data_IF_978575584676
#
_entry.id   IF_978575584676
#
_cell.length_a   1.000
_cell.length_b   1.000
_cell.length_c   1.000
_cell.angle_alpha   90.00
_cell.angle_beta   90.00
_cell.angle_gamma   90.00
#
_symmetry.space_group_name_H-M   'P 1'
#
loop_
_entity.id
_entity.type
_entity.pdbx_description
1 polymer ?
#
# COMPACT_ATOMS: atom_id res chain seq x y z
N UNK A 1 -55.23 -4.20 -0.66
CA UNK A 1 -54.89 -3.44 -1.38
C UNK A 1 -56.06 -1.83 -1.14
N UNK A 2 -57.15 -2.48 -1.91
CA UNK A 2 -58.70 -0.92 -1.30
C UNK A 2 -58.39 -0.39 -0.03
N UNK A 3 -58.58 -1.24 1.28
CA UNK A 3 -58.89 -0.70 2.32
C UNK A 3 -58.06 0.60 2.30
N UNK A 4 -56.40 0.27 1.92
CA UNK A 4 -54.99 1.10 2.55
C UNK A 4 -55.16 2.50 1.88
N UNK A 5 -56.15 2.53 0.73
CA UNK A 5 -56.04 3.62 -0.14
C UNK A 5 -57.44 4.32 0.30
N UNK A 6 -58.24 3.95 1.10
CA UNK A 6 -59.49 4.73 1.36
C UNK A 6 -59.04 5.09 2.49
N UNK A 7 -58.13 5.31 3.51
CA UNK A 7 -57.82 5.42 4.65
C UNK A 7 -56.11 7.15 4.54
N UNK A 8 -55.84 6.53 3.45
CA UNK A 8 -54.95 7.65 3.21
C UNK A 8 -55.00 9.11 2.40
N UNK A 9 -56.10 9.46 1.68
CA UNK A 9 -56.28 10.15 1.07
C UNK A 9 -55.56 10.09 -1.00
N UNK A 10 -55.47 11.41 -1.56
CA UNK A 10 -54.26 10.84 -2.52
C UNK A 10 -53.20 11.31 -2.16
N UNK A 11 -52.48 10.60 -0.65
CA UNK A 11 -50.75 10.53 -0.86
C UNK A 11 -50.22 9.65 -1.20
N UNK A 12 -49.79 9.96 -2.42
CA UNK A 12 -48.76 9.26 -3.47
C UNK A 12 -47.74 8.77 -2.65
N UNK A 13 -46.75 7.87 -2.84
CA UNK A 13 -45.75 7.23 -2.21
C UNK A 13 -44.82 8.38 -1.99
N UNK A 14 -44.64 8.41 -0.59
CA UNK A 14 -43.30 8.82 0.10
C UNK A 14 -41.74 8.49 -0.80
N UNK A 15 -41.53 7.41 -1.14
CA UNK A 15 -40.15 6.60 -1.68
C UNK A 15 -40.93 5.17 -2.22
N UNK A 16 -40.14 5.59 -3.85
CA UNK A 16 -40.09 3.93 -4.54
C UNK A 16 -39.09 3.48 -4.73
N UNK A 17 -38.53 2.54 -4.64
CA UNK A 17 -37.50 1.61 -5.27
C UNK A 17 -37.44 0.85 -6.08
N UNK A 18 -36.24 0.91 -7.04
CA UNK A 18 -36.59 0.34 -7.99
C UNK A 18 -35.12 -0.16 -8.66
N UNK A 19 -35.25 -1.73 -9.05
CA UNK A 19 -34.18 -1.90 -8.73
C UNK A 19 -34.07 -2.36 -10.81
N UNK A 20 -33.01 -2.17 -11.22
CA UNK A 20 -32.30 -2.37 -12.39
C UNK A 20 -31.71 -2.95 -12.79
N UNK A 21 -31.48 -3.79 -13.94
CA UNK A 21 -30.35 -4.65 -14.78
C UNK A 21 -29.44 -4.29 -14.59
N UNK A 22 -27.85 -4.90 -14.19
CA UNK A 22 -27.02 -3.96 -14.11
C UNK A 22 -26.42 -3.15 -16.09
N UNK A 23 -26.71 -4.21 -16.69
CA UNK A 23 -26.55 -3.27 -18.04
C UNK A 23 -27.02 -1.99 -18.30
N UNK A 24 -28.37 -2.21 -17.95
CA UNK A 24 -29.34 -1.05 -18.10
C UNK A 24 -29.32 0.48 -16.66
N UNK A 25 -28.47 -0.05 -15.93
CA UNK A 25 -28.23 1.12 -15.07
C UNK A 25 -27.96 2.60 -15.65
N UNK A 26 -27.38 2.34 -16.29
CA UNK A 26 -26.45 3.91 -17.08
C UNK A 26 -27.75 4.34 -17.84
N UNK A 27 -28.51 3.39 -18.71
CA UNK A 27 -29.37 4.39 -19.46
C UNK A 27 -30.20 4.66 -18.46
N UNK A 28 -30.81 4.30 -17.36
CA UNK A 28 -32.23 4.50 -17.02
C UNK A 28 -31.64 5.58 -15.95
N UNK A 29 -30.24 5.86 -15.40
CA UNK A 29 -29.82 6.91 -14.25
C UNK A 29 -29.93 8.30 -15.36
N UNK A 30 -29.67 8.34 -16.29
CA UNK A 30 -29.87 9.43 -17.53
C UNK A 30 -31.53 9.41 -17.41
N UNK A 31 -32.09 8.53 -17.94
CA UNK A 31 -33.73 8.57 -18.24
C UNK A 31 -34.16 9.26 -16.99
N UNK A 32 -34.03 9.06 -15.19
CA UNK A 32 -34.91 9.06 -14.59
C UNK A 32 -34.15 10.49 -14.13
N UNK A 33 -33.03 11.28 -14.39
CA UNK A 33 -32.55 12.34 -14.26
C UNK A 33 -33.44 13.33 -15.44
N UNK A 34 -33.28 13.15 -16.37
CA UNK A 34 -34.12 14.05 -17.39
C UNK A 34 -36.15 14.07 -17.24
N UNK A 35 -36.11 13.11 -16.40
CA UNK A 35 -37.37 12.86 -16.32
C UNK A 35 -38.23 13.60 -15.18
N UNK A 36 -36.81 13.49 -14.12
CA UNK A 36 -37.25 14.23 -12.69
C UNK A 36 -36.92 15.97 -13.21
N UNK A 37 -36.29 16.62 -13.87
CA UNK A 37 -35.98 18.01 -14.76
C UNK A 37 -36.84 18.45 -15.67
N UNK A 38 -37.62 17.44 -16.24
CA UNK A 38 -38.58 18.18 -17.02
C UNK A 38 -39.95 17.99 -16.90
N UNK A 39 -40.29 16.81 -16.20
CA UNK A 39 -41.85 16.40 -15.50
C UNK A 39 -42.38 16.24 -14.42
N UNK A 40 -41.26 16.02 -13.37
CA UNK A 40 -41.56 15.94 -12.23
C UNK A 40 -40.73 16.51 -11.06
N UNK A 41 -40.34 18.32 -11.22
CA UNK A 41 -39.16 18.91 -10.73
C UNK A 41 -39.53 19.18 -9.07
N UNK A 42 -40.61 18.18 -8.62
CA UNK A 42 -40.75 17.97 -6.96
C UNK A 42 -40.05 16.67 -6.46
N UNK A 43 -39.69 15.63 -7.20
CA UNK A 43 -39.33 14.55 -7.07
C UNK A 43 -38.04 14.50 -6.75
N UNK A 44 -37.41 13.92 -5.64
CA UNK A 44 -35.39 13.94 -5.48
C UNK A 44 -35.69 12.42 -6.03
N UNK A 45 -34.41 12.09 -6.54
CA UNK A 45 -34.39 11.00 -6.86
C UNK A 45 -32.61 10.70 -6.42
N UNK A 46 -32.61 9.59 -5.66
CA UNK A 46 -31.00 9.09 -5.69
C UNK A 46 -30.31 8.13 -6.22
N UNK A 47 -29.27 7.91 -6.61
CA UNK A 47 -28.92 6.42 -7.57
C UNK A 47 -27.66 5.73 -6.86
N UNK A 48 -27.68 4.90 -7.05
CA UNK A 48 -26.07 3.97 -6.32
C UNK A 48 -24.76 4.61 -6.82
N UNK A 49 -25.24 5.01 -8.18
CA UNK A 49 -24.04 5.54 -8.69
C UNK A 49 -23.35 7.34 -7.91
N UNK A 50 -24.79 8.15 -7.62
CA UNK A 50 -24.56 9.17 -7.03
C UNK A 50 -23.84 9.12 -5.76
N UNK A 51 -24.44 8.02 -4.91
CA UNK A 51 -24.03 7.41 -3.35
C UNK A 51 -22.28 7.30 -3.28
N UNK A 52 -22.19 6.42 -4.86
CA UNK A 52 -20.99 6.22 -4.76
C UNK A 52 -19.60 7.24 -4.98
N UNK A 53 -20.17 8.63 -5.86
CA UNK A 53 -19.88 9.11 -6.50
C UNK A 53 -19.26 10.31 -4.80
N UNK A 54 -20.02 10.23 -4.18
CA UNK A 54 -20.14 11.23 -3.00
C UNK A 54 -19.26 10.67 -1.94
N UNK A 55 -19.09 9.27 -2.06
CA UNK A 55 -17.57 8.56 -0.81
C UNK A 55 -16.26 8.29 -1.63
N UNK A 56 -16.46 8.25 -2.91
CA UNK A 56 -14.95 8.37 -3.69
C UNK A 56 -14.85 9.42 -3.27
N UNK A 57 -14.46 10.59 -3.38
CA UNK A 57 -13.52 11.58 -3.05
C UNK A 57 -13.04 11.71 -2.00
N UNK A 58 -13.75 11.17 -0.49
CA UNK A 58 -13.25 10.63 0.75
C UNK A 58 -12.90 9.24 0.68
N UNK A 59 -12.65 8.28 0.06
CA UNK A 59 -11.78 7.40 -0.39
C UNK A 59 -10.63 7.72 -1.11
N UNK A 60 -10.85 8.84 -1.87
CA UNK A 60 -9.50 8.92 -2.86
C UNK A 60 -8.93 9.76 -2.01
N UNK A 61 -9.36 10.40 -1.24
CA UNK A 61 -7.96 11.41 0.25
C UNK A 61 -7.41 10.33 0.76
N UNK A 62 -8.37 9.37 1.66
CA UNK A 62 -7.61 8.66 2.30
C UNK A 62 -6.49 8.12 1.51
N UNK A 63 -6.76 7.25 0.87
CA UNK A 63 -5.74 6.24 -0.25
C UNK A 63 -4.32 6.92 -0.54
N UNK A 64 -4.82 8.82 -0.99
CA UNK A 64 -3.72 9.38 -1.03
C UNK A 64 -2.81 9.59 -0.39
N UNK A 65 -3.32 9.86 0.91
CA UNK A 65 -2.43 10.19 2.20
C UNK A 65 -1.84 8.84 2.99
N UNK A 66 -2.36 7.60 2.68
CA UNK A 66 -1.81 6.44 3.01
C UNK A 66 -0.99 6.10 2.42
N UNK A 67 -0.71 6.40 1.04
CA UNK A 67 0.53 6.45 -0.13
C UNK A 67 1.67 7.18 0.21
N UNK A 68 1.33 8.18 0.43
CA UNK A 68 2.71 10.14 0.72
C UNK A 68 3.04 8.98 2.13
N UNK A 69 2.15 8.88 2.98
CA UNK A 69 2.83 8.35 4.55
C UNK A 69 3.79 7.09 3.97
N UNK A 70 3.29 5.49 3.49
CA UNK A 70 3.95 4.45 3.48
C UNK A 70 4.96 5.05 2.64
N UNK A 71 5.48 5.92 1.32
CA UNK A 71 6.81 6.42 0.67
C UNK A 71 7.57 6.98 1.57
N UNK A 72 7.22 7.64 2.45
CA UNK A 72 7.54 8.53 3.69
C UNK A 72 8.47 7.30 4.49
N UNK A 73 7.72 6.53 5.21
CA UNK A 73 8.33 5.94 5.95
C UNK A 73 9.13 5.08 5.39
N UNK A 74 8.80 4.34 4.15
CA UNK A 74 9.70 3.51 3.83
C UNK A 74 11.27 3.86 3.21
N UNK A 75 11.21 5.63 2.81
CA UNK A 75 12.40 6.17 2.52
C UNK A 75 13.13 6.05 3.70
N UNK A 76 12.73 6.60 4.86
CA UNK A 76 13.30 6.53 6.55
C UNK A 76 14.05 5.45 6.95
N UNK A 77 13.21 4.29 6.82
CA UNK A 77 13.47 2.89 7.12
C UNK A 77 14.39 2.34 5.67
N UNK A 78 14.68 2.73 4.91
CA UNK A 78 15.89 2.68 3.57
C UNK A 78 17.01 3.45 4.01
N UNK A 79 17.17 4.40 4.33
CA UNK A 79 18.01 5.18 4.96
C UNK A 79 18.99 4.54 6.05
N UNK A 80 18.07 3.76 7.05
CA UNK A 80 18.32 3.49 8.35
C UNK A 80 19.04 2.14 8.04
N UNK A 81 18.80 1.46 7.42
CA UNK A 81 19.05 0.21 6.52
C UNK A 81 20.43 0.37 6.03
N UNK A 82 20.23 1.36 5.44
CA UNK A 82 21.82 1.39 4.51
C UNK A 82 22.79 2.13 5.38
N UNK A 83 22.92 3.20 6.07
CA UNK A 83 23.64 3.43 7.15
C UNK A 83 24.17 2.13 8.24
N UNK A 84 22.79 1.61 8.31
CA UNK A 84 23.32 0.02 9.53
C UNK A 84 24.68 -0.14 8.93
N UNK A 85 23.98 -1.42 7.20
CA UNK A 85 24.88 -1.65 6.66
C UNK A 85 26.01 -1.07 6.39
N UNK A 86 26.43 0.18 5.92
CA UNK A 86 27.71 0.65 5.78
C UNK A 86 28.69 0.66 7.13
N UNK A 87 28.13 1.01 8.18
CA UNK A 87 28.65 0.64 9.40
C UNK A 87 29.08 -0.41 9.93
N UNK A 88 28.00 -1.77 9.35
CA UNK A 88 28.87 -2.96 9.69
C UNK A 88 30.00 -3.19 8.77
N UNK A 89 29.56 -2.81 7.47
CA UNK A 89 31.01 -2.66 7.01
C UNK A 89 32.11 -2.35 7.81
N UNK A 90 31.84 -1.00 7.69
CA UNK A 90 33.22 -0.25 8.13
C UNK A 90 33.95 -1.24 9.47
N UNK A 91 33.33 -1.19 10.62
CA UNK A 91 33.66 -2.05 11.44
C UNK A 91 34.27 -3.54 11.62
N UNK A 92 33.48 -4.49 10.11
CA UNK A 92 34.08 -5.62 9.84
C UNK A 92 35.53 -5.43 8.60
N UNK A 93 35.86 -3.89 8.15
CA UNK A 93 36.90 -3.62 7.42
C UNK A 93 38.23 -4.06 7.86
N UNK A 94 38.62 -4.12 8.77
CA UNK A 94 39.57 -4.47 9.77
C UNK A 94 39.74 -6.25 9.84
N UNK A 95 39.01 -6.69 10.14
CA UNK A 95 38.73 -8.14 10.46
C UNK A 95 39.32 -9.01 8.78
N UNK A 96 38.39 -7.95 7.83
CA UNK A 96 38.26 -8.12 6.07
C UNK A 96 39.39 -8.11 5.85
N UNK A 97 40.51 -6.70 6.02
CA UNK A 97 41.96 -6.53 5.82
C UNK A 97 42.91 -7.10 6.55
N UNK A 98 42.65 -8.62 7.83
CA UNK A 98 43.72 -9.43 8.32
C UNK A 98 43.64 -10.92 7.75
N UNK A 99 41.80 -10.70 6.83
CA UNK A 99 41.85 -12.01 6.00
C UNK A 99 42.39 -12.03 4.79
N UNK A 100 42.52 -10.31 3.99
CA UNK A 100 43.04 -10.49 2.80
C UNK A 100 44.69 -10.95 3.10
N UNK A 101 45.03 -10.38 4.12
CA UNK A 101 47.02 -10.71 4.48
C UNK A 101 47.13 -12.19 4.57
N UNK A 102 45.94 -12.95 5.15
CA UNK A 102 45.91 -14.31 4.66
C UNK A 102 45.54 -15.29 3.89
N UNK A 103 45.33 -14.83 2.57
CA UNK A 103 45.01 -14.81 1.05
C UNK A 103 43.63 -14.69 0.52
N UNK A 104 42.46 -14.52 1.71
CA UNK A 104 41.36 -14.05 1.30
C UNK A 104 41.15 -13.37 0.25
N UNK A 105 40.35 -13.76 -1.07
CA UNK A 105 39.76 -12.59 -2.15
C UNK A 105 39.06 -11.66 -1.74
N UNK A 106 38.70 -10.68 -2.08
CA UNK A 106 37.67 -9.44 -1.76
C UNK A 106 36.23 -10.24 -2.35
N UNK A 107 35.93 -10.89 -3.45
CA UNK A 107 35.20 -11.95 -3.84
C UNK A 107 34.32 -12.62 -2.70
N UNK A 108 35.16 -13.20 -2.03
CA UNK A 108 34.38 -14.15 -0.72
C UNK A 108 33.37 -13.36 0.09
N UNK A 109 33.94 -12.14 0.61
CA UNK A 109 33.50 -11.13 1.18
C UNK A 109 32.11 -11.05 1.00
N UNK A 110 32.16 -10.31 -0.29
CA UNK A 110 30.97 -10.22 -1.06
C UNK A 110 29.64 -10.50 -0.92
N UNK A 111 30.01 -12.16 -1.32
CA UNK A 111 29.45 -13.77 -1.21
C UNK A 111 29.02 -13.99 0.64
N UNK A 112 29.76 -13.35 1.27
CA UNK A 112 29.31 -13.65 3.15
C UNK A 112 27.77 -12.51 3.17
N UNK A 113 28.47 -11.07 2.76
CA UNK A 113 27.47 -10.00 2.96
C UNK A 113 26.16 -10.17 2.25
N UNK A 114 25.93 -11.00 1.00
CA UNK A 114 24.65 -10.92 0.27
C UNK A 114 24.14 -12.01 1.44
N UNK A 115 24.40 -12.94 1.75
CA UNK A 115 24.06 -14.47 2.27
C UNK A 115 23.21 -13.75 3.32
N UNK A 116 23.84 -12.58 4.25
CA UNK A 116 23.77 -12.03 5.75
C UNK A 116 22.60 -11.22 5.18
N UNK A 117 22.94 -10.25 4.45
CA UNK A 117 21.41 -9.91 4.04
C UNK A 117 20.20 -10.09 3.62
N UNK A 118 20.10 -11.18 2.86
CA UNK A 118 19.22 -12.18 2.32
C UNK A 118 18.93 -12.76 3.79
N UNK A 119 19.43 -13.70 4.79
CA UNK A 119 19.01 -13.75 5.89
C UNK A 119 17.99 -12.41 6.67
N UNK A 120 18.64 -11.49 6.64
CA UNK A 120 17.89 -10.54 7.52
C UNK A 120 16.45 -10.53 6.66
N UNK A 121 16.64 -10.50 5.09
CA UNK A 121 15.69 -9.95 4.29
C UNK A 121 14.41 -11.05 4.45
N UNK A 122 14.89 -12.88 4.41
CA UNK A 122 13.86 -13.46 4.66
C UNK A 122 12.77 -13.11 6.55
N UNK A 123 13.56 -12.63 6.78
CA UNK A 123 13.34 -12.34 8.66
C UNK A 123 12.58 -11.54 8.79
N UNK A 124 12.73 -10.52 8.08
CA UNK A 124 12.16 -8.81 8.14
C UNK A 124 10.71 -9.13 6.94
N UNK A 125 10.69 -9.88 5.94
CA UNK A 125 9.75 -10.12 5.01
C UNK A 125 8.35 -11.01 6.09
N UNK A 126 8.76 -12.21 6.67
CA UNK A 126 8.37 -12.72 7.19
C UNK A 126 7.77 -12.38 8.19
N UNK A 127 8.16 -11.72 9.25
CA UNK A 127 7.79 -10.90 10.50
C UNK A 127 7.02 -9.57 10.15
N UNK A 128 7.30 -8.77 8.90
CA UNK A 128 5.88 -7.80 8.54
C UNK A 128 4.99 -8.59 8.13
N UNK A 129 4.77 -9.49 7.23
CA UNK A 129 3.68 -10.00 6.51
C UNK A 129 2.95 -10.57 8.04
N UNK A 130 3.29 -11.17 9.03
CA UNK A 130 2.91 -11.87 9.74
C UNK A 130 1.99 -10.29 10.91
N UNK A 131 3.17 -9.72 11.72
CA UNK A 131 2.66 -8.49 11.71
C UNK A 131 1.39 -7.46 10.96
N UNK A 132 2.06 -7.72 9.73
CA UNK A 132 0.70 -6.51 9.13
C UNK A 132 -0.28 -7.44 8.89
N UNK A 133 -0.55 -8.61 8.98
CA UNK A 133 -1.95 -9.61 8.88
C UNK A 133 -2.47 -9.05 10.19
N UNK A 134 -1.55 -9.74 11.45
CA UNK A 134 -2.25 -9.46 12.55
C UNK A 134 -3.61 -7.93 13.00
N UNK A 135 -2.75 -7.35 12.16
CA UNK A 135 -3.01 -5.81 12.40
C UNK A 135 -4.36 -5.41 11.46
N UNK A 136 -4.28 -5.58 10.25
CA UNK A 136 -5.27 -6.23 9.49
C UNK A 136 -6.57 -6.50 10.16
N UNK A 137 -6.39 -7.98 10.61
CA UNK A 137 -7.25 -8.53 11.03
C UNK A 137 -8.16 -8.08 12.29
N UNK A 138 -7.27 -7.13 13.24
CA UNK A 138 -7.48 -6.32 14.52
C UNK A 138 -8.02 -5.48 14.25
N UNK A 139 -7.22 -4.18 13.71
CA UNK A 139 -7.60 -2.89 14.07
C UNK A 139 -8.63 -2.55 12.56
N UNK A 140 -8.13 -2.99 11.75
CA UNK A 140 -9.18 -2.38 10.37
C UNK A 140 -10.45 -3.17 10.36
N UNK A 141 -9.99 -4.27 10.46
CA UNK A 141 -11.65 -5.09 10.90
C UNK A 141 -12.57 -4.23 11.55
N UNK A 142 -11.93 -4.33 13.13
CA UNK A 142 -12.53 -3.31 14.08
C UNK A 142 -12.82 -1.68 13.82
N UNK A 143 -12.13 -1.21 13.13
CA UNK A 143 -12.26 0.33 12.45
C UNK A 143 -13.29 0.09 11.69
N UNK A 144 -13.92 -0.91 10.43
CA UNK A 144 -14.58 -1.21 9.64
C UNK A 144 -16.08 -1.81 10.06
N UNK A 145 -16.15 -2.51 11.11
CA UNK A 145 -17.28 -2.75 11.69
C UNK A 145 -17.79 -1.72 12.14
N UNK A 146 -16.69 -0.86 12.93
CA UNK A 146 -17.38 0.66 13.62
C UNK A 146 -18.12 1.39 13.07
N UNK A 147 -17.31 1.41 11.40
CA UNK A 147 -17.93 2.54 11.03
C UNK A 147 -19.15 2.00 9.64
N UNK A 148 -19.72 0.94 10.22
CA UNK A 148 -21.03 0.84 8.95
C UNK A 148 -20.78 0.61 7.49
N UNK A 149 -19.87 1.08 6.65
CA UNK A 149 -20.03 1.78 5.18
C UNK A 149 -18.74 1.03 4.90
N UNK A 150 -17.62 0.47 6.15
CA UNK A 150 -16.53 0.00 5.20
C UNK A 150 -16.49 -1.56 4.92
N UNK A 151 -16.36 -2.48 3.64
CA UNK A 151 -16.26 -3.44 3.55
C UNK A 151 -15.09 -3.86 3.25
N UNK A 152 -14.06 -5.03 4.63
CA UNK A 152 -12.81 -5.46 4.37
C UNK A 152 -13.01 -6.57 3.20
N UNK A 153 -11.91 -6.04 2.48
CA UNK A 153 -11.71 -7.05 1.44
C UNK A 153 -9.94 -7.02 1.61
N UNK A 154 -10.05 -8.38 2.22
CA UNK A 154 -8.02 -8.23 2.09
C UNK A 154 -8.03 -8.77 0.30
N UNK A 155 -7.55 -7.66 -0.18
CA UNK A 155 -6.55 -7.59 -1.41
C UNK A 155 -5.31 -8.40 -1.47
N UNK A 156 -5.08 -9.27 -2.05
CA UNK A 156 -3.62 -9.42 -2.12
C UNK A 156 -3.00 -9.39 -3.29
N UNK A 157 -3.68 -8.25 -4.05
CA UNK A 157 -2.65 -7.71 -5.26
C UNK A 157 -1.69 -6.83 -4.81
N UNK A 158 -1.57 -6.10 -4.09
CA UNK A 158 -0.55 -4.94 -3.46
C UNK A 158 0.54 -6.08 -2.55
N UNK A 159 0.15 -6.71 -1.95
CA UNK A 159 1.79 -7.95 -1.64
C UNK A 159 2.29 -8.13 -2.92
N UNK A 160 1.70 -8.87 -3.84
CA UNK A 160 2.52 -9.34 -5.39
C UNK A 160 3.32 -7.82 -5.43
N UNK A 161 3.08 -6.79 -5.31
CA UNK A 161 3.71 -6.16 -6.02
C UNK A 161 4.64 -5.18 -5.00
N UNK A 162 4.75 -5.55 -3.74
CA UNK A 162 5.66 -4.27 -3.04
C UNK A 162 6.57 -5.88 -2.06
N UNK A 163 6.33 -6.85 -2.79
CA UNK A 163 7.13 -7.73 -2.37
C UNK A 163 8.60 -7.91 -3.17
N UNK A 164 8.39 -8.48 -4.39
CA UNK A 164 9.64 -7.91 -5.67
C UNK A 164 10.33 -6.28 -5.57
N UNK A 165 9.52 -5.32 -4.56
CA UNK A 165 9.71 -3.90 -4.92
C UNK A 165 10.87 -4.25 -3.33
N UNK A 166 10.66 -4.75 -2.69
CA UNK A 166 11.34 -4.14 -1.51
C UNK A 166 12.28 -5.53 -1.52
N UNK A 167 12.37 -6.56 -2.37
CA UNK A 167 14.02 -7.29 -2.79
C UNK A 167 14.59 -6.66 -3.44
N UNK A 168 14.07 -5.49 -4.40
CA UNK A 168 15.14 -5.18 -5.27
C UNK A 168 15.50 -4.44 -4.39
N UNK A 169 14.80 -3.24 -3.41
CA UNK A 169 15.33 -2.64 -2.48
C UNK A 169 16.95 -3.12 -1.83
N UNK A 170 16.73 -4.28 -1.70
CA UNK A 170 17.49 -4.69 -0.56
C UNK A 170 18.68 -5.37 -0.80
N UNK A 171 18.68 -5.93 -2.20
CA UNK A 171 19.38 -6.20 -3.11
C UNK A 171 20.75 -4.80 -3.33
N UNK A 172 19.82 -3.73 -4.19
CA UNK A 172 20.26 -2.62 -4.86
C UNK A 172 21.51 -2.12 -3.62
N UNK A 173 20.72 -1.61 -2.34
CA UNK A 173 21.45 -1.00 -1.24
C UNK A 173 22.50 -1.35 -0.63
N UNK A 174 22.43 -2.54 -0.77
CA UNK A 174 24.21 -3.18 -0.39
C UNK A 174 25.27 -3.21 -1.64
N UNK A 175 24.72 -3.34 -2.56
CA UNK A 175 25.77 -3.07 -3.94
C UNK A 175 25.96 -2.01 -4.39
N UNK A 176 25.19 -0.55 -3.74
CA UNK A 176 25.43 0.66 -4.05
C UNK A 176 26.56 0.94 -2.83
N UNK A 177 26.12 0.64 -1.73
CA UNK A 177 27.27 0.92 -0.28
C UNK A 177 28.78 0.59 -0.85
N UNK A 178 28.80 -0.83 -1.17
CA UNK A 178 29.91 -1.58 -1.27
C UNK A 178 30.33 -0.75 -2.46
N UNK A 179 29.87 -0.53 -3.44
CA UNK A 179 30.57 -0.45 -4.97
C UNK A 179 31.37 1.18 -4.64
N UNK A 180 30.43 2.20 -3.59
CA UNK A 180 31.04 3.69 -3.19
C UNK A 180 31.96 3.47 -1.96
N UNK A 181 32.02 2.63 -1.20
CA UNK A 181 32.92 2.78 0.00
C UNK A 181 34.27 2.12 -0.58
N UNK A 182 33.84 1.11 -1.61
CA UNK A 182 34.97 0.28 -2.57
C UNK A 182 36.48 1.41 -3.15
N UNK A 183 35.33 2.15 -3.86
CA UNK A 183 35.89 3.09 -4.55
C UNK A 183 36.43 4.07 -3.40
N UNK A 184 35.94 4.45 -1.79
CA UNK A 184 36.82 5.45 -1.27
C UNK A 184 38.27 4.95 -0.40
N UNK A 185 38.05 2.96 -0.59
CA UNK A 185 38.91 2.36 -0.11
C UNK A 185 40.17 2.61 -0.60
N UNK A 186 40.14 2.43 -2.00
CA UNK A 186 41.18 2.32 -3.00
C UNK A 186 41.40 3.91 -2.80
N UNK A 187 40.81 4.47 -3.30
CA UNK A 187 41.37 6.90 -3.51
C UNK A 187 41.89 6.87 -1.91
N UNK A 188 41.74 6.41 -0.53
CA UNK A 188 42.52 6.68 0.26
C UNK A 188 43.75 5.95 0.58
N UNK A 189 43.92 4.46 0.00
CA UNK A 189 44.90 3.82 -0.19
C UNK A 189 45.82 4.61 -0.80
N UNK A 190 45.73 5.01 -2.36
CA UNK A 190 46.50 5.76 -2.87
C UNK A 190 46.96 7.32 -2.03
N UNK A 191 46.69 7.80 -0.96
CA UNK A 191 46.88 9.04 -0.04
C UNK A 191 47.88 8.87 0.71
N UNK A 192 48.20 8.17 0.76
CA UNK A 192 49.24 7.25 2.07
C UNK A 192 50.30 7.28 1.15
N UNK A 193 50.65 6.95 0.08
CA UNK A 193 51.84 7.09 -0.77
C UNK A 193 52.07 8.14 -0.77
#
# INVERSE_FOLDING_TARGET
>A
MNKYLEMKGEKGAMRTLIDVEDDKEAAFDNWIQEYTNTEASGISYTSKGSVIAEYKSLSDTIEMVGVVLAVILELIGLMNFANTMVTSIIVRSRELAMLEAVGMTGAQQKCKLMKEGFKYFIWTAVVSVAISSIMSVSVVRFLADALGMFVWRFTLMPLGVCLPLIMVLIIIIPVIAHNRLSKRSVIDRLRVE
#
